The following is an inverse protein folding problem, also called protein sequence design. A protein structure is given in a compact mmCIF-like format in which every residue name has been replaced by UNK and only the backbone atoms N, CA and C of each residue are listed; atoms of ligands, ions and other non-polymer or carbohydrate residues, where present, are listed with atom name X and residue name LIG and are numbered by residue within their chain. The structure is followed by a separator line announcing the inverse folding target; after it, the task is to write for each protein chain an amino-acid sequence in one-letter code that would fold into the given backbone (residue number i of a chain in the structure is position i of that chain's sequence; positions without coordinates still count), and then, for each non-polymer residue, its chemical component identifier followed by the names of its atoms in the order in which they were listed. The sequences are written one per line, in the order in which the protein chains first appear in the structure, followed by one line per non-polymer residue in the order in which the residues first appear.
data_IF_811999993215
#
_entry.id   IF_811999993215
#
_cell.length_a   1.000
_cell.length_b   1.000
_cell.length_c   1.000
_cell.angle_alpha   90.00
_cell.angle_beta   90.00
_cell.angle_gamma   90.00
#
_symmetry.space_group_name_H-M   'P 1'
#
loop_
_entity.id
_entity.type
_entity.pdbx_description
1 polymer ?
#
# COMPACT_ATOMS: atom_id res chain seq x y z
N UNK A 1 8.80 11.06 8.69
CA UNK A 1 8.01 10.54 7.77
C UNK A 1 8.02 8.75 8.51
N UNK A 2 6.55 8.19 8.22
CA UNK A 2 6.65 6.83 8.95
C UNK A 2 7.10 6.04 7.53
N UNK A 3 8.03 4.93 7.97
CA UNK A 3 8.52 3.90 6.93
C UNK A 3 7.11 2.98 7.18
N UNK A 4 7.80 1.71 6.31
CA UNK A 4 6.95 0.68 6.27
C UNK A 4 6.64 -0.30 7.03
N UNK A 5 8.15 -0.64 7.75
CA UNK A 5 7.88 -1.25 9.13
C UNK A 5 7.14 -0.37 10.01
N UNK A 6 7.52 0.78 10.39
CA UNK A 6 6.75 1.27 11.66
C UNK A 6 5.03 1.48 11.67
N UNK A 7 4.87 1.21 10.02
CA UNK A 7 3.20 1.08 9.23
C UNK A 7 2.69 0.00 10.10
N UNK A 8 3.34 -1.30 9.07
CA UNK A 8 3.07 -2.88 9.43
C UNK A 8 2.78 -2.79 11.18
N UNK A 9 3.77 -2.40 11.78
CA UNK A 9 3.96 -2.53 13.14
C UNK A 9 2.70 -1.74 14.26
N UNK A 10 2.56 -1.28 13.53
CA UNK A 10 0.75 -0.01 14.13
C UNK A 10 -0.44 -0.61 13.54
N UNK A 11 -0.10 -1.22 12.40
CA UNK A 11 -1.30 -2.09 12.03
C UNK A 11 -1.67 -3.01 12.79
N UNK A 12 -0.46 -3.76 13.11
CA UNK A 12 -0.55 -4.95 14.18
C UNK A 12 -0.74 -4.58 15.38
N UNK A 13 -0.38 -3.33 16.01
CA UNK A 13 -1.11 -3.19 17.29
C UNK A 13 -2.41 -2.59 17.23
N UNK A 14 -3.30 -2.59 15.51
CA UNK A 14 -4.60 -2.01 15.54
C UNK A 14 -5.49 -3.33 15.15
N UNK A 15 -4.83 -4.77 15.30
CA UNK A 15 -5.14 -5.90 15.22
C UNK A 15 -5.41 -6.68 13.45
N UNK A 16 -4.81 -5.32 12.44
CA UNK A 16 -4.51 -6.45 11.10
C UNK A 16 -3.03 -6.77 11.22
N UNK A 17 -3.41 -8.41 11.48
CA UNK A 17 -2.24 -9.72 11.39
C UNK A 17 -1.93 -9.67 9.77
N UNK A 18 -1.19 -8.84 9.43
CA UNK A 18 -0.68 -9.16 7.88
C UNK A 18 0.86 -10.50 7.62
N UNK A 19 0.23 -11.94 7.14
CA UNK A 19 0.79 -12.83 7.05
C UNK A 19 2.44 -12.52 6.56
N UNK A 20 3.07 -13.18 6.66
CA UNK A 20 4.74 -13.25 6.14
C UNK A 20 4.78 -13.24 4.62
N UNK A 21 3.72 -13.54 3.79
CA UNK A 21 3.24 -13.58 2.70
C UNK A 21 2.89 -12.68 1.74
N UNK A 22 1.67 -11.70 2.89
CA UNK A 22 1.93 -10.55 2.67
C UNK A 22 2.78 -9.40 2.54
N UNK A 23 3.48 -9.24 3.97
CA UNK A 23 4.70 -9.00 4.14
C UNK A 23 5.64 -8.72 2.78
N UNK A 24 5.50 -10.15 2.29
CA UNK A 24 6.57 -10.23 1.44
C UNK A 24 6.66 -9.92 -0.20
N UNK A 25 5.01 -9.45 -0.40
CA UNK A 25 4.23 -8.76 -1.61
C UNK A 25 4.31 -6.87 -0.94
N UNK A 26 4.76 -6.76 0.34
CA UNK A 26 4.74 -5.56 0.67
C UNK A 26 6.56 -5.19 0.04
N UNK A 27 6.84 -5.73 0.66
CA UNK A 27 8.49 -5.18 0.03
C UNK A 27 8.91 -5.85 -1.16
N UNK A 28 8.29 -6.68 -1.95
CA UNK A 28 8.46 -7.13 -3.41
C UNK A 28 8.32 -5.64 -4.07
N UNK A 29 6.54 -5.59 -3.75
CA UNK A 29 5.88 -4.39 -4.50
C UNK A 29 6.86 -2.98 -4.58
N UNK A 30 7.23 -2.48 -3.17
CA UNK A 30 8.12 -1.62 -2.88
C UNK A 30 9.28 -1.42 -3.40
N UNK A 31 10.65 -2.60 -3.69
CA UNK A 31 11.34 -2.84 -4.55
C UNK A 31 11.33 -2.49 -6.02
N UNK A 32 9.69 -3.00 -6.30
CA UNK A 32 9.44 -3.05 -7.68
C UNK A 32 9.46 -2.01 -8.48
N UNK A 33 8.85 -1.35 -7.69
CA UNK A 33 7.96 0.01 -8.34
C UNK A 33 9.28 1.19 -7.67
N UNK A 34 9.54 1.13 -6.96
CA UNK A 34 10.59 2.58 -6.30
C UNK A 34 9.99 3.18 -5.63
N UNK A 35 8.35 2.96 -4.90
CA UNK A 35 7.15 3.90 -4.20
C UNK A 35 8.19 3.99 -3.10
N UNK A 36 7.76 5.64 -2.52
CA UNK A 36 8.49 5.61 -1.41
C UNK A 36 7.39 4.99 0.01
N UNK A 37 7.89 5.07 1.02
CA UNK A 37 7.03 4.69 2.00
C UNK A 37 5.92 5.38 2.78
N UNK A 38 5.81 6.19 2.29
CA UNK A 38 4.44 7.06 2.15
C UNK A 38 3.44 6.50 1.01
N UNK A 39 3.73 6.37 -0.34
CA UNK A 39 2.91 5.86 -1.06
C UNK A 39 2.15 4.11 -0.68
N UNK A 40 3.75 3.11 -0.02
CA UNK A 40 3.60 1.82 0.13
C UNK A 40 2.09 1.68 0.89
N UNK A 41 2.63 2.69 2.16
CA UNK A 41 1.55 2.85 3.52
C UNK A 41 0.40 3.17 2.94
N UNK A 42 0.18 4.24 1.99
CA UNK A 42 -1.03 3.97 1.66
C UNK A 42 -1.74 3.50 0.48
N UNK A 43 -1.00 2.59 -0.31
CA UNK A 43 -1.42 1.39 -1.63
C UNK A 43 -1.65 -0.02 0.15
N UNK A 44 -1.24 -0.04 1.19
CA UNK A 44 -1.71 -1.06 2.33
C UNK A 44 -2.90 -0.96 2.59
N UNK A 45 -3.13 0.65 2.60
CA UNK A 45 -4.37 1.42 3.76
C UNK A 45 -5.57 0.71 2.57
N UNK A 46 -5.76 1.46 1.77
CA UNK A 46 -6.25 1.47 0.41
C UNK A 46 -6.75 -0.69 0.04
N UNK A 47 -5.45 -1.20 -0.01
CA UNK A 47 -5.55 -3.01 -0.48
C UNK A 47 -6.77 -2.85 0.64
N UNK A 48 -6.43 -3.01 1.99
CA UNK A 48 -7.13 -3.48 3.39
C UNK A 48 -8.78 -2.90 3.19
N UNK A 49 -8.90 -1.49 3.00
CA UNK A 49 -10.72 -0.79 3.00
C UNK A 49 -10.96 -1.08 1.51
N UNK A 50 -10.35 -1.67 0.55
CA UNK A 50 -11.17 -2.46 -0.28
C UNK A 50 -11.47 -3.77 -0.63
N UNK A 51 -10.73 -4.69 -0.16
CA UNK A 51 -10.79 -5.76 -0.28
C UNK A 51 -11.01 -6.30 1.08
N UNK A 52 -10.94 -5.87 2.00
CA UNK A 52 -11.56 -5.60 3.66
C UNK A 52 -10.55 -6.67 3.78
N UNK A 53 -9.29 -7.14 3.46
CA UNK A 53 -8.28 -7.77 3.82
C UNK A 53 -6.99 -7.57 2.76
N UNK A 54 -5.97 -8.12 3.31
CA UNK A 54 -4.54 -7.84 2.32
C UNK A 54 -4.82 -8.39 1.40
N UNK A 55 -4.30 -8.17 -0.09
CA UNK A 55 -4.56 -9.40 -1.18
C UNK A 55 -2.83 -9.04 -2.06
N UNK A 56 -2.42 -9.43 -1.92
CA UNK A 56 -1.13 -9.29 -2.51
C UNK A 56 -0.97 -8.45 -3.75
N UNK A 57 -2.00 -9.52 -5.09
CA UNK A 57 -1.77 -9.08 -5.97
C UNK A 57 -2.42 -7.63 -6.56
N UNK A 58 -3.65 -7.21 -5.94
CA UNK A 58 -3.95 -6.30 -5.74
C UNK A 58 -3.46 -4.46 -5.53
N UNK A 59 -2.61 -5.23 -4.16
CA UNK A 59 -1.66 -4.36 -4.03
C UNK A 59 -0.46 -3.92 -4.56
N UNK A 60 0.28 -4.91 -4.89
CA UNK A 60 1.34 -4.64 -6.52
C UNK A 60 0.77 -3.79 -7.69
N UNK A 61 -0.43 -4.40 -8.28
CA UNK A 61 -1.09 -3.45 -9.39
C UNK A 61 -1.51 -2.13 -8.69
N UNK A 62 -2.06 -2.08 -7.76
CA UNK A 62 -2.41 -0.66 -7.03
C UNK A 62 -0.84 0.55 -7.44
N UNK A 63 0.38 -0.38 -6.88
CA UNK A 63 1.44 0.29 -6.96
C UNK A 63 1.80 0.91 -8.57
N UNK A 64 1.94 -0.69 -9.32
CA UNK A 64 1.97 0.13 -10.70
C UNK A 64 1.18 1.24 -11.08
N UNK A 65 -0.03 1.55 -10.96
CA UNK A 65 -1.07 2.15 -11.64
C UNK A 65 -0.40 3.44 -10.87
N UNK A 66 -0.32 3.69 -9.45
CA UNK A 66 0.35 4.69 -9.01
C UNK A 66 1.90 5.59 -9.72
N UNK A 67 2.18 4.40 -9.71
CA UNK A 67 3.82 4.94 -10.81
C UNK A 67 3.19 5.36 -12.33
N UNK A 68 2.64 4.74 -12.84
CA UNK A 68 2.29 5.12 -14.34
C UNK A 68 1.51 6.36 -14.34
N UNK A 69 0.67 6.89 -12.96
CA UNK A 69 -0.07 7.91 -12.55
C UNK A 69 1.12 9.11 -12.37
N UNK A 70 2.87 8.73 -12.48
CA UNK A 70 3.72 9.67 -11.35
C UNK A 70 3.33 9.83 -10.21
N UNK A 71 2.09 9.67 -9.52
CA UNK A 71 1.84 9.66 -8.12
C UNK A 71 2.79 9.63 -6.93
N UNK A 72 3.66 10.34 -6.63
CA UNK A 72 4.46 10.33 -5.43
C UNK A 72 4.59 10.75 -4.25
N UNK A 73 3.34 11.93 -4.06
CA UNK A 73 3.02 11.82 -2.77
C UNK A 73 1.53 11.58 -2.38
N UNK A 74 1.94 10.72 -1.17
CA UNK A 74 0.63 10.27 0.06
C UNK A 74 -0.72 11.07 -0.40
N UNK A 75 -0.60 12.57 -0.92
CA UNK A 75 -1.99 12.98 -0.78
C UNK A 75 -2.78 12.86 -2.00
N UNK A 76 -1.77 13.04 -3.02
CA UNK A 76 -2.03 12.33 -4.68
C UNK A 76 -2.66 11.27 -4.64
N UNK A 77 -1.92 10.30 -4.01
CA UNK A 77 -2.31 8.66 -3.77
C UNK A 77 -3.51 8.47 -3.02
N UNK A 78 -4.24 9.12 -2.26
CA UNK A 78 -5.44 9.10 -2.00
C UNK A 78 -6.08 9.53 -2.66
N UNK A 79 -6.83 10.67 -3.37
CA UNK A 79 -6.87 11.51 -4.04
C UNK A 79 -7.12 10.37 -5.35
N UNK A 80 -6.59 9.65 -5.93
CA UNK A 80 -6.35 8.75 -6.93
C UNK A 80 -7.10 7.63 -6.37
N UNK A 81 -7.47 6.81 -5.31
CA UNK A 81 -7.87 5.71 -4.40
C UNK A 81 -9.15 6.29 -4.71
N UNK A 82 -9.44 7.25 -3.91
CA UNK A 82 -11.34 7.46 -3.63
C UNK A 82 -11.67 7.87 -5.33
N UNK A 83 -10.85 8.07 -6.41
CA UNK A 83 -11.45 7.77 -7.65
C UNK A 83 -11.79 6.23 -8.54
N UNK A 84 -11.22 5.48 -7.72
CA UNK A 84 -11.03 4.23 -8.31
C UNK A 84 -12.08 3.59 -7.86
N UNK A 85 -12.84 4.16 -6.27
CA UNK A 85 -14.42 3.47 -5.72
C UNK A 85 -15.57 3.89 -6.52
N UNK A 86 -15.53 4.67 -7.27
CA UNK A 86 -16.69 5.77 -8.10
C UNK A 86 -16.98 4.68 -9.24
#
# INVERSE_FOLDING_TARGET
MQTVEDYLSFLHTKGFKLSKEAQGFIMFGQGYTGASDGIVNAAIEATIKHQLQFDGSYFVALLERLKEEEITDKKSAKAFMRKLQA
#
